data_IF_652690494245
#
_entry.id   IF_652690494245
#
_cell.length_a   1.000
_cell.length_b   1.000
_cell.length_c   1.000
_cell.angle_alpha   90.00
_cell.angle_beta   90.00
_cell.angle_gamma   90.00
#
_symmetry.space_group_name_H-M   'P 1'
#
loop_
_entity.id
_entity.type
_entity.pdbx_description
1 polymer ?
#
# COMPACT_ATOMS: atom_id res chain seq x y z
N UNK A 1 24.86 8.87 -2.03
CA UNK A 1 25.31 7.67 -2.48
C UNK A 1 24.60 7.21 -3.41
N UNK A 2 25.09 6.28 -4.30
CA UNK A 2 23.79 5.83 -5.66
C UNK A 2 23.22 5.03 -4.90
N UNK A 3 23.36 4.03 -4.14
CA UNK A 3 22.23 3.16 -3.67
C UNK A 3 20.73 4.01 -2.69
N UNK A 4 21.47 5.13 -1.84
CA UNK A 4 20.22 6.10 -1.40
C UNK A 4 19.17 6.98 -2.48
N UNK A 5 19.83 7.26 -3.72
CA UNK A 5 18.95 7.84 -4.76
C UNK A 5 18.20 7.30 -5.70
N UNK A 6 18.86 5.22 -5.63
CA UNK A 6 17.59 4.31 -6.17
C UNK A 6 16.45 4.33 -5.33
N UNK A 7 16.77 3.78 -3.77
CA UNK A 7 15.71 3.77 -2.82
C UNK A 7 14.46 4.85 -3.08
N UNK A 8 15.45 6.00 -3.06
CA UNK A 8 14.21 7.02 -2.94
C UNK A 8 12.91 7.23 -3.95
N UNK A 9 13.92 6.68 -5.83
CA UNK A 9 13.44 6.11 -6.77
C UNK A 9 12.34 5.34 -6.94
N UNK A 10 13.09 4.15 -6.30
CA UNK A 10 12.04 3.38 -6.23
C UNK A 10 10.53 3.70 -5.42
N UNK A 11 10.88 4.32 -4.14
CA UNK A 11 9.83 5.05 -3.17
C UNK A 11 9.21 5.97 -4.42
N UNK A 12 9.54 6.59 -5.20
CA UNK A 12 8.78 7.40 -5.97
C UNK A 12 7.86 6.38 -6.81
N UNK A 13 8.69 5.70 -7.35
CA UNK A 13 7.82 4.60 -8.28
C UNK A 13 6.63 4.06 -7.56
N UNK A 14 7.09 3.34 -6.69
CA UNK A 14 6.07 3.02 -5.33
C UNK A 14 4.70 3.61 -5.29
N UNK A 15 4.88 4.96 -5.47
CA UNK A 15 3.45 6.25 -4.70
C UNK A 15 2.95 6.63 -6.47
N UNK A 16 3.81 6.53 -7.30
CA UNK A 16 2.97 6.54 -8.04
C UNK A 16 1.38 5.93 -9.06
N UNK A 17 0.85 6.41 -8.74
CA UNK A 17 -0.59 5.69 -9.08
C UNK A 17 -0.70 5.27 -10.75
N UNK A 18 -0.12 6.01 -11.39
CA UNK A 18 0.10 5.58 -13.30
C UNK A 18 0.97 4.20 -13.35
N UNK A 19 2.02 4.77 -12.94
CA UNK A 19 3.33 3.49 -12.80
C UNK A 19 3.10 2.28 -12.02
N UNK A 20 2.45 2.29 -10.90
CA UNK A 20 2.45 1.21 -9.70
C UNK A 20 1.23 1.78 -9.17
N UNK A 21 -0.24 0.72 -10.24
CA UNK A 21 -1.52 0.63 -9.58
C UNK A 21 -1.86 -0.03 -7.90
N UNK A 22 -2.81 1.11 -7.38
CA UNK A 22 -2.82 0.53 -6.24
C UNK A 22 -4.15 0.01 -6.09
N UNK A 23 -4.94 0.04 -7.35
CA UNK A 23 -6.72 -0.71 -7.12
C UNK A 23 -6.22 -1.78 -7.47
N UNK A 24 -5.20 -2.48 -7.14
CA UNK A 24 -4.99 -4.29 -7.16
C UNK A 24 -4.45 -5.00 -5.69
N UNK A 25 -5.45 -5.87 -5.42
CA UNK A 25 -5.30 -6.68 -4.00
C UNK A 25 -3.51 -6.91 -3.97
N UNK A 26 -2.89 -7.69 -4.23
CA UNK A 26 -1.87 -8.17 -4.58
C UNK A 26 -0.97 -8.23 -5.41
N UNK A 27 0.20 -7.91 -5.16
CA UNK A 27 1.66 -7.80 -6.17
C UNK A 27 1.06 -8.52 -7.64
N UNK A 28 2.15 -9.98 -6.79
CA UNK A 28 1.24 -10.83 -8.09
C UNK A 28 0.42 -10.88 -9.15
N UNK A 29 -0.42 -10.06 -8.74
CA UNK A 29 -1.54 -10.05 -10.07
C UNK A 29 -1.83 -8.28 -10.33
N UNK A 30 -0.35 -7.57 -10.43
CA UNK A 30 -0.43 -6.69 -11.67
C UNK A 30 0.11 -7.66 -12.87
N UNK A 31 -0.32 -6.89 -14.07
CA UNK A 31 0.45 -7.45 -15.37
C UNK A 31 1.55 -7.55 -15.71
N UNK A 32 2.25 -8.37 -16.33
CA UNK A 32 3.31 -8.38 -16.81
C UNK A 32 3.95 -6.74 -17.36
N UNK A 33 2.74 -6.50 -17.70
CA UNK A 33 3.49 -5.23 -18.85
C UNK A 33 3.79 -3.95 -17.62
N UNK A 34 3.21 -3.96 -16.68
CA UNK A 34 3.19 -3.18 -15.70
C UNK A 34 4.68 -3.35 -14.65
N UNK A 35 4.95 -4.61 -14.90
CA UNK A 35 6.13 -5.19 -13.66
C UNK A 35 7.53 -4.58 -15.18
N UNK A 36 6.97 -5.29 -16.35
CA UNK A 36 8.33 -4.67 -17.19
C UNK A 36 8.64 -2.94 -17.38
N UNK A 37 7.34 -2.28 -17.56
CA UNK A 37 7.35 -0.77 -17.31
C UNK A 37 8.14 -0.30 -16.44
N UNK A 38 7.84 -0.84 -15.00
CA UNK A 38 8.61 -0.26 -13.91
C UNK A 38 10.16 -0.76 -14.30
N UNK A 39 10.67 -2.13 -14.65
CA UNK A 39 12.08 -1.97 -14.94
C UNK A 39 12.47 -1.27 -15.96
N UNK A 40 12.07 -1.38 -16.88
CA UNK A 40 13.08 0.09 -17.47
C UNK A 40 12.52 0.88 -17.44
N UNK A 41 11.72 1.64 -16.42
CA UNK A 41 11.93 2.93 -16.19
C UNK A 41 13.50 3.17 -14.95
N UNK A 42 13.58 2.17 -14.42
CA UNK A 42 14.36 1.92 -13.39
C UNK A 42 15.89 1.71 -14.53
N UNK A 43 15.92 0.97 -14.98
CA UNK A 43 17.59 0.71 -16.47
C UNK A 43 17.34 1.61 -16.88
N UNK A 44 16.61 2.45 -17.23
CA UNK A 44 16.64 4.22 -18.25
C UNK A 44 17.45 4.93 -17.04
N UNK A 45 16.80 4.69 -15.86
CA UNK A 45 17.25 5.58 -14.88
C UNK A 45 19.37 5.37 -14.02
N UNK A 46 19.19 4.48 -13.90
CA UNK A 46 20.19 3.42 -13.21
C UNK A 46 21.06 2.68 -14.17
N UNK A 47 22.24 2.48 -13.91
CA UNK A 47 23.16 1.10 -14.80
C UNK A 47 23.50 0.20 -13.60
N UNK A 48 22.59 -0.97 -13.57
CA UNK A 48 22.20 -1.78 -12.95
C UNK A 48 22.83 -2.41 -12.90
N UNK A 49 23.34 -3.24 -14.32
CA UNK A 49 24.39 -4.39 -15.30
C UNK A 49 24.65 -5.06 -14.37
N UNK A 50 24.73 -6.54 -13.46
CA UNK A 50 25.59 -7.27 -12.79
C UNK A 50 25.65 -6.80 -11.52
N UNK A 51 24.99 -6.26 -10.99
CA UNK A 51 24.73 -5.01 -9.83
C UNK A 51 23.40 -5.29 -8.91
N UNK A 52 22.48 -5.61 -9.48
CA UNK A 52 21.07 -6.31 -8.99
C UNK A 52 20.08 -6.77 -9.90
N UNK A 53 19.38 -8.00 -8.99
CA UNK A 53 18.43 -8.95 -10.01
C UNK A 53 17.26 -8.09 -10.44
N UNK A 54 16.70 -8.16 -11.64
CA UNK A 54 15.08 -7.54 -12.13
C UNK A 54 14.31 -8.10 -10.75
N UNK A 55 14.08 -9.28 -10.21
CA UNK A 55 13.41 -9.63 -9.35
C UNK A 55 13.49 -8.88 -7.93
N UNK A 56 14.93 -8.49 -7.74
CA UNK A 56 15.34 -7.61 -6.30
C UNK A 56 14.35 -6.46 -6.49
N UNK A 57 14.66 -5.62 -7.62
CA UNK A 57 14.36 -4.22 -7.88
C UNK A 57 12.44 -4.47 -8.11
N UNK A 58 11.99 -5.37 -8.47
CA UNK A 58 10.35 -5.95 -8.32
C UNK A 58 10.07 -5.90 -7.17
N UNK A 59 10.67 -6.87 -6.18
CA UNK A 59 10.81 -7.21 -5.01
C UNK A 59 10.48 -5.75 -3.67
N UNK A 60 12.03 -5.17 -3.86
CA UNK A 60 12.09 -4.04 -3.14
C UNK A 60 10.50 -3.02 -3.95
N UNK A 61 9.79 -2.57 -4.92
CA UNK A 61 9.07 -1.63 -5.13
C UNK A 61 8.01 -2.71 -4.72
N UNK A 62 7.74 -3.35 -4.81
CA UNK A 62 6.52 -4.19 -4.39
C UNK A 62 6.28 -3.66 -2.91
N UNK A 63 7.55 -3.96 -2.28
CA UNK A 63 7.40 -3.75 -0.46
C UNK A 63 7.09 -2.42 -0.31
N UNK A 64 7.81 -1.36 -0.69
CA UNK A 64 7.21 0.05 -0.66
C UNK A 64 5.72 0.39 -1.25
N UNK A 65 4.93 -0.37 -2.15
CA UNK A 65 4.11 -0.23 -2.41
C UNK A 65 2.92 -1.12 -1.55
N UNK A 66 3.26 -1.68 -0.64
CA UNK A 66 2.68 -2.24 0.32
C UNK A 66 2.65 -1.87 1.69
N UNK A 67 4.18 -0.62 2.00
CA UNK A 67 4.06 0.33 3.01
C UNK A 67 3.46 1.42 2.96
N UNK A 68 3.24 1.83 1.59
CA UNK A 68 2.23 2.92 1.35
C UNK A 68 1.08 2.98 1.18
N UNK A 69 0.55 1.69 1.06
CA UNK A 69 -0.50 1.19 1.12
C UNK A 69 -1.42 1.38 2.52
N UNK A 70 -0.33 0.96 3.78
CA UNK A 70 -0.44 0.44 5.03
C UNK A 70 -0.53 1.89 5.45
N UNK A 71 0.49 2.99 5.40
CA UNK A 71 0.35 4.37 5.52
C UNK A 71 -0.99 5.00 5.09
N UNK A 72 -1.43 4.93 3.68
CA UNK A 72 -3.15 5.37 3.19
C UNK A 72 -3.36 4.86 4.26
N UNK A 73 -3.97 3.57 4.65
CA UNK A 73 -4.92 2.99 5.79
C UNK A 73 -4.90 3.22 6.80
N UNK A 74 -3.82 3.35 7.58
CA UNK A 74 -3.55 4.08 8.99
C UNK A 74 -3.97 5.64 8.99
N UNK A 75 -3.48 6.23 7.91
CA UNK A 75 -3.77 7.73 8.21
C UNK A 75 -4.78 8.46 7.92
N UNK A 76 -5.00 7.87 6.61
CA UNK A 76 -6.69 8.69 6.19
C UNK A 76 -8.06 7.75 6.08
N UNK A 77 -7.79 6.59 6.22
CA UNK A 77 -8.51 5.65 6.29
C UNK A 77 -9.62 5.37 7.89
N UNK A 78 -7.90 5.06 8.64
CA UNK A 78 -8.70 4.34 9.89
C UNK A 78 -8.88 5.47 11.14
N UNK A 79 -7.90 6.14 10.89
CA UNK A 79 -8.03 7.54 12.06
C UNK A 79 -9.32 8.36 11.37
N UNK A 80 -10.13 8.78 10.53
CA UNK A 80 -11.02 9.21 9.82
C UNK A 80 -12.08 8.63 10.12
N UNK A 81 -11.69 6.57 10.20
CA UNK A 81 -12.94 5.96 10.67
C UNK A 81 -13.20 6.22 12.10
N UNK A 82 -11.94 6.58 13.23
CA UNK A 82 -12.05 6.38 14.59
C UNK A 82 -12.62 7.80 14.96
N UNK A 83 -12.63 8.97 14.24
CA UNK A 83 -13.36 10.39 14.20
C UNK A 83 -14.95 10.49 14.19
N UNK A 84 -15.31 8.99 13.66
CA UNK A 84 -16.80 8.81 12.94
C UNK A 84 -17.12 9.78 11.91
N UNK A 85 -16.31 9.79 10.94
CA UNK A 85 -16.53 10.39 9.63
C UNK A 85 -17.00 9.15 8.65
N UNK A 86 -17.94 9.91 8.06
CA UNK A 86 -18.70 9.24 6.87
C UNK A 86 -17.53 8.84 5.60
N UNK A 87 -18.28 7.36 4.71
CA UNK A 87 -17.47 7.12 3.47
C UNK A 87 -17.44 8.07 2.59
N UNK A 88 -18.03 9.13 2.78
CA UNK A 88 -18.28 9.67 1.17
C UNK A 88 -16.83 10.92 1.92
N UNK A 89 -17.07 11.67 2.59
CA UNK A 89 -16.08 12.12 3.88
C UNK A 89 -14.70 11.67 3.82
N UNK A 90 -14.66 10.81 3.65
CA UNK A 90 -12.98 9.49 3.61
C UNK A 90 -13.16 9.40 2.15
N UNK A 91 -13.92 9.66 1.09
CA UNK A 91 -13.51 9.66 -0.66
C UNK A 91 -12.92 10.92 -0.96
N UNK A 92 -13.65 11.90 -0.16
CA UNK A 92 -13.04 13.62 -0.39
C UNK A 92 -11.95 13.88 0.22
N UNK A 93 -11.34 13.50 1.40
CA UNK A 93 -10.10 13.04 1.76
C UNK A 93 -9.08 12.51 1.21
N UNK A 94 -9.13 12.41 -0.08
CA UNK A 94 -8.02 11.41 -1.00
C UNK A 94 -6.51 12.55 -1.08
N UNK A 95 -5.73 11.73 -0.89
CA UNK A 95 -4.30 12.18 -0.38
C UNK A 95 -3.93 12.28 -2.09
N UNK A 96 -2.86 13.78 -1.71
CA UNK A 96 -2.37 14.27 -2.85
C UNK A 96 -1.13 12.90 -3.56
N UNK A 97 -1.58 12.71 -4.91
CA UNK A 97 -0.51 11.95 -6.00
C UNK A 97 -1.45 10.19 -5.83
N UNK A 98 -2.17 10.32 -5.09
CA UNK A 98 -3.47 9.25 -5.49
C UNK A 98 -4.55 9.26 -6.54
N UNK A 99 -4.32 8.57 -7.24
CA UNK A 99 -5.68 8.67 -8.36
C UNK A 99 -7.26 8.52 -7.72
N UNK A 100 -8.13 9.34 -7.44
CA UNK A 100 -9.36 9.47 -7.03
C UNK A 100 -10.15 7.60 -7.41
N UNK A 101 -9.83 7.45 -8.88
CA UNK A 101 -10.29 5.94 -8.96
C UNK A 101 -9.81 4.67 -7.77
N UNK A 102 -8.68 4.59 -7.79
CA UNK A 102 -7.35 3.87 -6.61
C UNK A 102 -7.97 4.21 -5.65
N UNK A 103 -7.85 5.47 -5.16
CA UNK A 103 -8.32 5.66 -3.73
C UNK A 103 -9.77 5.37 -3.70
N UNK A 104 -10.92 5.27 -4.06
CA UNK A 104 -12.35 4.52 -3.69
C UNK A 104 -12.44 3.21 -4.25
N UNK A 105 -11.50 2.46 -4.65
CA UNK A 105 -11.35 1.33 -4.65
C UNK A 105 -10.50 0.25 -3.28
N UNK A 106 -9.77 1.57 -2.89
CA UNK A 106 -9.01 1.29 -1.33
C UNK A 106 -9.46 1.26 -0.54
N UNK A 107 -10.35 2.00 -0.18
CA UNK A 107 -11.78 2.53 0.73
C UNK A 107 -12.88 1.55 0.94
N UNK A 108 -13.24 1.16 -0.51
CA UNK A 108 -14.18 0.45 -0.45
C UNK A 108 -13.90 -1.28 0.25
N UNK A 109 -12.59 -1.56 -0.56
CA UNK A 109 -11.62 -2.56 0.66
C UNK A 109 -11.82 -2.75 1.66
N UNK A 110 -11.03 -1.41 2.00
CA UNK A 110 -11.01 -1.68 3.82
C UNK A 110 -11.98 -1.72 4.46
N UNK A 111 -13.43 -1.47 3.75
CA UNK A 111 -14.45 -0.89 4.39
C UNK A 111 -15.15 -2.54 4.56
N UNK A 112 -14.66 -3.49 3.88
CA UNK A 112 -15.73 -4.66 3.54
C UNK A 112 -14.95 -5.29 5.21
N UNK A 113 -16.43 -6.11 5.77
CA UNK A 113 -16.35 -6.51 6.89
C UNK A 113 -15.27 -7.42 7.33
N UNK A 114 -14.70 -8.11 5.58
CA UNK A 114 -13.40 -9.16 6.30
C UNK A 114 -12.61 -8.85 6.99
N UNK A 115 -12.19 -7.57 6.22
CA UNK A 115 -10.79 -6.50 6.65
C UNK A 115 -11.21 -5.70 8.03
N UNK A 116 -11.88 -5.73 9.05
CA UNK A 116 -13.09 -5.44 10.28
C UNK A 116 -12.50 -6.04 10.64
N UNK A 117 -12.45 -7.70 11.33
CA UNK A 117 -12.30 -8.69 11.97
C UNK A 117 -10.88 -8.93 12.29
N UNK A 118 -10.06 -8.50 11.16
CA UNK A 118 -8.41 -8.58 11.60
C UNK A 118 -7.86 -7.10 12.59
N UNK A 119 -8.53 -6.29 12.41
CA UNK A 119 -8.92 -4.75 13.26
C UNK A 119 -9.26 -5.10 14.70
N UNK A 120 -10.75 -5.48 14.60
CA UNK A 120 -10.68 -5.89 15.93
C UNK A 120 -9.96 -6.68 16.97
N UNK A 121 -9.17 -7.90 16.48
CA UNK A 121 -8.29 -9.05 17.13
C UNK A 121 -7.51 -8.01 17.60
N UNK A 122 -6.84 -7.03 16.67
CA UNK A 122 -5.34 -6.37 17.39
C UNK A 122 -5.65 -5.02 18.06
N UNK A 123 -7.00 -5.10 18.41
CA UNK A 123 -7.58 -3.58 19.22
C UNK A 123 -7.80 -3.77 20.32
N UNK A 124 -8.49 -5.39 20.78
CA UNK A 124 -9.37 -6.15 21.74
C UNK A 124 -8.90 -6.55 22.53
N UNK A 125 -7.72 -6.95 22.90
CA UNK A 125 -7.19 -8.00 24.33
C UNK A 125 -7.64 -7.32 25.31
N UNK A 126 -8.23 -6.82 26.32
CA UNK A 126 -7.87 -6.46 27.08
C UNK A 126 -7.44 -7.87 28.16
N UNK A 127 -6.71 -8.05 28.70
CA UNK A 127 -5.90 -9.03 29.71
C UNK A 127 -7.21 -8.88 30.72
N UNK A 128 -8.24 -9.14 30.86
CA UNK A 128 -9.12 -9.89 32.25
C UNK A 128 -9.76 -10.75 31.66
N UNK A 129 -9.20 -12.00 32.84
CA UNK A 129 -10.12 -12.88 33.45
C UNK A 129 -11.35 -13.19 32.93
N UNK A 130 -11.16 -14.87 32.11
CA UNK A 130 -12.21 -15.50 32.06
C UNK A 130 -12.99 -15.65 33.55
N UNK A 131 -14.47 -16.45 33.47
CA UNK A 131 -14.64 -16.29 34.88
C UNK A 131 -14.56 -18.18 34.37
N UNK A 132 -13.85 -18.82 35.29
CA UNK A 132 -14.19 -20.11 35.41
C UNK A 132 -14.95 -20.36 36.14
N UNK A 133 -16.23 -21.02 35.37
CA UNK A 133 -17.49 -21.75 36.07
C UNK A 133 -17.19 -23.41 36.37
N UNK A 134 -17.28 -23.84 37.60
CA UNK A 134 -17.65 -24.76 38.11
C UNK A 134 -18.88 -25.37 38.71
#
# INVERSE_FOLDING_TARGET
>A
MEASKLAEFLGTIARTGSICALNTKHWKHLSKYVLENILRIVHEKFDLQGKMEDSDILSHVGKLRNEFKSTLKTRYYKEMVQEGRSIEEIYENNPSGVHDDQWKWLVDRWGTPQAAVCTFITLNVPFCLLPITI
#
